data_IF_145621755658
#
_entry.id   IF_145621755658
#
_cell.length_a   1.000
_cell.length_b   1.000
_cell.length_c   1.000
_cell.angle_alpha   90.00
_cell.angle_beta   90.00
_cell.angle_gamma   90.00
#
_symmetry.space_group_name_H-M   'P 1'
#
loop_
_entity.id
_entity.type
_entity.pdbx_description
1 polymer ?
#
# COMPACT_ATOMS: atom_id res chain seq x y z
N UNK A 1 5.07 0.31 12.43
CA UNK A 1 4.47 0.44 11.32
C UNK A 1 3.50 -0.45 11.81
N UNK A 2 1.89 -0.21 11.91
CA UNK A 2 1.29 -0.59 12.52
C UNK A 2 0.14 -1.29 11.11
N UNK A 3 -0.63 -2.52 11.28
CA UNK A 3 -1.88 -2.98 10.76
C UNK A 3 -3.33 -2.41 11.04
N UNK A 4 -4.33 -1.61 10.82
CA UNK A 4 -5.35 -1.15 10.98
C UNK A 4 -6.28 -2.33 10.45
N UNK A 5 -6.34 -2.41 9.03
CA UNK A 5 -7.20 -3.38 8.55
C UNK A 5 -6.50 -4.00 7.28
N UNK A 6 -6.54 -4.87 7.01
CA UNK A 6 -6.60 -5.87 5.44
C UNK A 6 -7.96 -6.30 5.16
N UNK A 7 -7.56 -6.04 4.06
CA UNK A 7 -9.63 -6.64 3.28
C UNK A 7 -8.26 -7.29 1.81
N UNK A 8 -9.12 -8.57 1.37
CA UNK A 8 -9.18 -9.24 0.24
C UNK A 8 -10.08 -9.41 -0.61
N UNK A 9 -9.57 -9.06 -1.44
CA UNK A 9 -11.06 -8.94 -2.72
C UNK A 9 -10.69 -10.59 -3.57
N UNK A 10 -11.13 -11.38 -3.36
CA UNK A 10 -11.26 -12.07 -4.06
C UNK A 10 -11.34 -12.26 -5.45
N UNK A 11 -12.59 -11.53 -5.72
CA UNK A 11 -13.19 -11.50 -7.15
C UNK A 11 -12.19 -10.04 -8.18
N UNK A 12 -11.58 -9.22 -7.18
CA UNK A 12 -10.78 -8.55 -8.17
C UNK A 12 -9.21 -8.56 -7.57
N UNK A 13 -8.82 -10.03 -7.11
CA UNK A 13 -7.58 -10.36 -6.46
C UNK A 13 -7.04 -8.66 -6.51
N UNK A 14 -7.69 -7.81 -5.71
CA UNK A 14 -7.04 -7.12 -4.85
C UNK A 14 -6.26 -6.58 -3.76
N UNK A 15 -5.55 -6.81 -2.80
CA UNK A 15 -5.80 -6.54 -1.29
C UNK A 15 -5.61 -4.97 -1.48
N UNK A 16 -6.18 -4.79 -0.24
CA UNK A 16 -6.05 -3.71 0.33
C UNK A 16 -5.31 -3.76 2.24
N UNK A 17 -4.77 -3.01 1.98
CA UNK A 17 -3.90 -2.65 3.40
C UNK A 17 -3.87 -1.31 3.72
N UNK A 18 -4.85 -1.19 5.38
CA UNK A 18 -4.39 -0.22 6.07
C UNK A 18 -3.31 0.39 7.00
N UNK A 19 -2.28 1.07 7.09
CA UNK A 19 -1.57 1.00 7.53
C UNK A 19 -1.93 2.55 8.26
N UNK A 20 -1.00 2.48 9.61
CA UNK A 20 -1.37 3.92 10.82
C UNK A 20 0.11 3.70 11.37
N UNK A 21 1.10 5.00 11.14
CA UNK A 21 2.09 5.11 11.63
C UNK A 21 3.61 4.91 11.19
N UNK A 22 3.25 4.87 9.53
CA UNK A 22 4.47 4.43 8.44
C UNK A 22 5.40 5.22 9.10
N UNK A 23 6.53 4.70 8.82
CA UNK A 23 7.87 5.67 9.22
C UNK A 23 8.24 6.65 8.18
N UNK A 24 7.63 6.33 7.23
CA UNK A 24 7.29 7.58 6.19
C UNK A 24 6.93 8.79 6.28
N UNK A 25 5.36 8.30 6.65
CA UNK A 25 4.53 9.48 6.96
C UNK A 25 5.17 10.12 8.32
N UNK A 26 5.31 9.57 9.24
CA UNK A 26 6.09 10.22 10.46
C UNK A 26 7.02 11.14 10.76
N UNK A 27 8.38 10.70 9.35
CA UNK A 27 9.32 11.15 9.23
C UNK A 27 9.02 12.75 8.47
N UNK A 28 8.62 12.34 7.42
CA UNK A 28 8.15 13.91 6.27
C UNK A 28 7.34 14.65 7.11
N UNK A 29 6.33 14.36 8.04
CA UNK A 29 5.56 15.12 8.46
C UNK A 29 4.12 15.42 7.25
N UNK A 30 3.63 16.82 7.02
CA UNK A 30 2.63 17.30 5.84
C UNK A 30 3.06 17.86 4.80
N UNK A 31 3.18 16.47 3.93
CA UNK A 31 4.10 17.53 2.39
C UNK A 31 2.77 17.12 1.68
N UNK A 32 1.72 16.82 1.67
CA UNK A 32 0.92 17.56 0.89
C UNK A 32 0.99 16.25 -0.43
N UNK A 33 1.43 14.84 -0.42
CA UNK A 33 1.51 14.16 -1.31
C UNK A 33 1.53 13.04 -0.77
N UNK A 34 1.49 11.61 -1.44
CA UNK A 34 1.75 10.33 -0.71
C UNK A 34 2.92 10.30 -0.89
N UNK A 35 3.81 9.83 0.33
CA UNK A 35 5.54 9.60 0.65
C UNK A 35 6.11 8.02 0.74
N UNK A 36 4.92 6.68 1.39
CA UNK A 36 5.19 5.66 2.03
C UNK A 36 5.37 5.15 0.33
N UNK A 37 6.41 5.76 -0.50
CA UNK A 37 7.02 4.87 -2.01
C UNK A 37 7.80 3.56 -1.49
N UNK A 38 8.53 3.97 -0.42
CA UNK A 38 8.95 2.23 -0.04
C UNK A 38 8.28 1.27 0.84
N UNK A 39 7.41 2.20 1.35
CA UNK A 39 6.27 0.80 1.75
C UNK A 39 5.39 0.50 1.02
N UNK A 40 5.32 0.94 -0.08
CA UNK A 40 4.25 0.07 -0.86
C UNK A 40 5.22 -0.71 -2.56
N UNK A 41 6.60 -0.60 -1.96
CA UNK A 41 7.49 -1.03 -2.99
C UNK A 41 7.89 -2.32 -2.27
N UNK A 42 8.00 -2.68 -0.73
CA UNK A 42 8.40 -3.72 -0.34
C UNK A 42 7.35 -4.54 -0.04
N UNK A 43 5.70 -3.79 0.08
CA UNK A 43 4.57 -4.51 0.02
C UNK A 43 4.17 -5.30 -1.34
N UNK A 44 4.72 -4.51 -2.41
CA UNK A 44 4.78 -5.34 -3.30
C UNK A 44 5.74 -6.77 -3.81
N UNK A 45 6.61 -5.99 -3.21
CA UNK A 45 8.20 -7.34 -3.05
C UNK A 45 7.49 -8.62 -2.53
N UNK A 46 7.20 -8.49 -1.26
CA UNK A 46 6.27 -9.35 -0.28
C UNK A 46 5.77 -10.21 -1.05
N UNK A 47 4.72 -9.82 -1.75
CA UNK A 47 3.74 -10.65 -2.42
C UNK A 47 3.94 -11.17 -3.86
N UNK A 48 4.70 -10.20 -4.66
CA UNK A 48 5.21 -10.59 -5.75
C UNK A 48 5.91 -12.11 -5.48
N UNK A 49 6.76 -12.08 -4.13
CA UNK A 49 7.80 -12.81 -3.64
C UNK A 49 7.19 -14.65 -3.33
N UNK A 50 5.82 -14.19 -2.43
CA UNK A 50 4.93 -15.27 -1.86
C UNK A 50 3.92 -16.05 -2.74
N UNK A 51 3.71 -14.96 -4.08
CA UNK A 51 2.97 -15.43 -5.10
C UNK A 51 3.01 -15.45 -5.83
N UNK A 52 4.33 -15.49 -6.79
CA UNK A 52 4.94 -15.61 -7.78
C UNK A 52 4.12 -14.43 -8.96
N UNK A 53 3.26 -13.84 -8.23
CA UNK A 53 3.11 -13.08 -9.67
C UNK A 53 2.88 -11.60 -9.95
N UNK A 54 3.28 -11.03 -10.66
CA UNK A 54 3.33 -9.38 -10.60
C UNK A 54 1.82 -8.31 -9.94
N UNK A 55 2.63 -8.13 -9.16
CA UNK A 55 1.74 -6.96 -8.76
C UNK A 55 1.99 -5.47 -8.43
N UNK A 56 1.21 -4.62 -8.66
CA UNK A 56 1.29 -2.88 -8.38
C UNK A 56 0.47 -2.93 -6.79
N UNK A 57 1.43 -1.82 -6.20
CA UNK A 57 0.97 -1.52 -4.76
C UNK A 57 0.91 -0.35 -5.58
N UNK A 58 -0.14 0.78 -5.00
CA UNK A 58 -0.29 2.27 -5.00
C UNK A 58 -1.27 2.93 -3.71
N UNK A 59 -0.27 3.69 -3.11
CA UNK A 59 -0.99 4.40 -1.71
C UNK A 59 -2.06 4.87 -2.63
N UNK A 60 -3.51 4.92 -1.71
CA UNK A 60 -4.92 5.56 -2.25
C UNK A 60 -4.70 6.86 -1.32
N UNK A 61 -4.00 6.77 -0.12
CA UNK A 61 -4.78 7.51 0.71
C UNK A 61 -3.14 7.74 1.97
N UNK A 62 -2.40 9.00 2.06
CA UNK A 62 -1.80 8.90 3.34
C UNK A 62 -1.52 9.85 4.11
N UNK A 63 -1.18 9.76 5.44
CA UNK A 63 -1.02 10.82 6.60
C UNK A 63 -0.39 11.85 6.28
N UNK A 64 0.55 11.96 5.19
CA UNK A 64 1.50 13.00 4.45
C UNK A 64 0.80 14.00 3.81
N UNK A 65 -0.13 13.46 3.26
CA UNK A 65 -1.40 14.40 2.49
C UNK A 65 -2.33 14.89 3.10
N UNK A 66 -2.31 14.27 4.29
CA UNK A 66 -3.27 15.01 5.68
C UNK A 66 -4.81 13.75 5.68
N UNK A 67 -4.84 12.78 5.19
CA UNK A 67 -5.59 11.90 5.82
C UNK A 67 -5.32 11.39 6.76
N UNK A 68 -6.21 10.68 7.49
CA UNK A 68 -6.07 10.08 9.30
C UNK A 68 -5.34 9.01 9.05
N UNK A 69 -5.08 8.09 8.05
CA UNK A 69 -4.04 6.57 7.76
C UNK A 69 -3.96 6.66 6.56
N UNK A 70 -2.73 5.98 6.10
CA UNK A 70 -2.36 5.52 4.78
C UNK A 70 -2.75 4.16 4.47
N UNK A 71 -3.35 3.94 2.97
CA UNK A 71 -4.50 3.32 2.58
C UNK A 71 -3.37 2.58 1.24
N UNK A 72 -3.22 1.26 1.26
CA UNK A 72 -2.25 1.03 0.43
C UNK A 72 -3.09 -0.58 -0.80
N UNK A 73 -3.02 -0.07 -1.98
CA UNK A 73 -3.93 -1.38 -2.64
C UNK A 73 -3.14 -1.75 -3.45
N UNK A 74 -2.98 -3.26 -2.73
CA UNK A 74 -2.38 -4.20 -4.24
C UNK A 74 -2.80 -4.93 -5.11
N UNK A 75 -2.57 -4.91 -6.57
CA UNK A 75 -3.29 -5.41 -7.31
C UNK A 75 -2.39 -6.47 -8.35
N UNK A 76 -2.82 -7.48 -8.91
CA UNK A 76 -2.02 -7.80 -9.61
C UNK A 76 -1.93 -7.22 -10.40
N UNK A 77 -0.66 -7.34 -11.30
CA UNK A 77 -0.59 -6.59 -12.97
C UNK A 77 -0.94 -7.73 -13.84
N UNK A 78 -0.94 -8.97 -13.95
CA UNK A 78 -1.06 -9.70 -14.99
C UNK A 78 -2.25 -9.63 -15.49
N UNK A 79 -3.47 -8.94 -15.32
CA UNK A 79 -4.70 -8.30 -15.73
C UNK A 79 -4.68 -7.86 -16.71
N UNK A 80 -3.94 -7.55 -17.55
CA UNK A 80 -3.48 -6.66 -18.93
C UNK A 80 -3.11 -7.89 -19.88
N UNK A 81 -3.78 -8.48 -20.38
CA UNK A 81 -3.51 -9.64 -21.55
C UNK A 81 -5.29 -10.01 -22.16
#
# INVERSE_FOLDING_TARGET
INIVKEEWDEKTKTKTITLSHTVESESFGNTGKPVCFCTAGLLAGIIEGSFGIKVQCREITCKSKGDEHCVFQIKNRQGES
#
